data_IF_266780184521
#
_entry.id   IF_266780184521
#
_cell.length_a   1.000
_cell.length_b   1.000
_cell.length_c   1.000
_cell.angle_alpha   90.00
_cell.angle_beta   90.00
_cell.angle_gamma   90.00
#
_symmetry.space_group_name_H-M   'P 1'
#
loop_
_entity.id
_entity.type
_entity.pdbx_description
1 polymer ?
#
# COMPACT_ATOMS: atom_id res chain seq x y z
N UNK A 1 -61.25 63.01 20.45
CA UNK A 1 -61.84 61.85 19.30
C UNK A 1 -60.26 61.29 19.30
N UNK A 2 -60.37 60.32 19.55
CA UNK A 2 -58.95 59.55 20.15
C UNK A 2 -58.64 57.94 19.01
N UNK A 3 -57.93 57.82 18.03
CA UNK A 3 -57.55 56.82 17.49
C UNK A 3 -56.30 55.94 18.27
N UNK A 4 -56.96 54.40 18.33
CA UNK A 4 -56.27 53.49 18.72
C UNK A 4 -55.78 53.02 18.02
N UNK A 5 -54.29 52.89 17.91
CA UNK A 5 -53.74 51.76 16.79
C UNK A 5 -53.70 50.68 17.56
N UNK A 6 -53.75 49.09 17.27
CA UNK A 6 -53.49 48.31 17.52
C UNK A 6 -52.38 47.70 17.03
N UNK A 7 -51.19 47.42 17.83
CA UNK A 7 -50.06 46.45 17.22
C UNK A 7 -50.59 45.63 17.05
N UNK A 8 -50.56 44.56 16.32
CA UNK A 8 -50.56 42.99 16.38
C UNK A 8 -49.13 42.72 15.91
N UNK A 9 -48.33 42.16 17.34
CA UNK A 9 -47.27 40.99 16.89
C UNK A 9 -47.46 39.87 16.42
N UNK A 10 -46.52 40.14 15.01
CA UNK A 10 -46.35 38.48 14.25
C UNK A 10 -45.54 37.92 14.98
N UNK A 11 -46.06 36.89 15.46
CA UNK A 11 -45.05 35.73 15.85
C UNK A 11 -44.90 34.50 15.10
N UNK A 12 -43.80 34.50 13.94
CA UNK A 12 -43.20 33.82 13.61
C UNK A 12 -42.74 32.72 14.11
N UNK A 13 -43.19 31.26 14.19
CA UNK A 13 -43.18 30.17 14.63
C UNK A 13 -41.55 29.51 13.83
N UNK A 14 -40.51 29.95 14.50
CA UNK A 14 -39.16 28.88 13.70
C UNK A 14 -39.23 27.08 13.81
N UNK A 15 -39.20 26.76 12.86
CA UNK A 15 -39.38 25.46 13.20
C UNK A 15 -38.58 25.02 12.64
N UNK A 16 -37.41 24.30 14.08
CA UNK A 16 -36.15 23.80 13.36
C UNK A 16 -36.30 22.60 13.17
N UNK A 17 -36.06 22.09 11.99
CA UNK A 17 -36.05 20.85 11.52
C UNK A 17 -34.47 20.23 11.56
N UNK A 18 -34.91 19.22 12.39
CA UNK A 18 -34.01 17.51 12.96
C UNK A 18 -34.11 17.12 11.88
N UNK A 19 -32.80 16.90 11.30
CA UNK A 19 -32.18 15.24 10.12
C UNK A 19 -31.84 14.72 10.96
N UNK A 20 -31.54 13.59 10.96
CA UNK A 20 -30.98 12.53 11.34
C UNK A 20 -30.05 12.11 10.70
N UNK A 21 -29.04 11.80 10.52
CA UNK A 21 -28.09 11.31 9.15
C UNK A 21 -27.61 9.70 10.11
N UNK A 22 -27.80 8.68 9.52
CA UNK A 22 -27.32 7.69 9.90
C UNK A 22 -26.32 6.94 8.86
N UNK A 23 -25.39 7.26 9.30
CA UNK A 23 -23.76 6.79 8.69
C UNK A 23 -23.71 5.08 9.32
N UNK A 24 -23.80 4.12 8.34
CA UNK A 24 -23.25 2.53 8.35
C UNK A 24 -22.00 2.59 8.28
N UNK A 25 -20.98 1.92 9.25
CA UNK A 25 -19.76 2.25 8.66
C UNK A 25 -19.30 0.43 8.80
N UNK A 26 -18.83 -0.26 8.07
CA UNK A 26 -18.61 -1.53 8.01
C UNK A 26 -16.71 -1.82 7.84
N UNK A 27 -16.43 -2.16 9.07
CA UNK A 27 -15.30 -2.25 9.19
C UNK A 27 -14.82 -3.88 9.47
N UNK A 28 -13.90 -3.84 7.96
CA UNK A 28 -13.45 -5.26 7.85
C UNK A 28 -12.42 -5.28 8.19
N UNK A 29 -12.24 -6.75 9.09
CA UNK A 29 -10.74 -6.97 9.97
C UNK A 29 -9.90 -7.30 8.90
N UNK A 30 -8.39 -7.03 8.13
CA UNK A 30 -7.96 -7.68 7.28
C UNK A 30 -7.85 -9.22 7.60
N UNK A 31 -8.25 -10.04 6.08
CA UNK A 31 -7.88 -11.67 6.04
C UNK A 31 -6.94 -12.65 6.91
N UNK A 32 -6.00 -11.47 6.74
CA UNK A 32 -4.45 -12.60 7.15
C UNK A 32 -3.66 -11.38 8.15
N UNK A 33 -3.02 -11.92 9.21
CA UNK A 33 -1.83 -11.30 9.78
C UNK A 33 -0.86 -11.45 9.24
N UNK A 34 0.30 -10.49 8.41
CA UNK A 34 1.14 -10.42 7.95
C UNK A 34 2.18 -10.57 8.98
N UNK A 35 2.86 -11.38 8.67
CA UNK A 35 4.22 -12.08 9.31
C UNK A 35 4.36 -11.37 11.02
N UNK A 36 3.12 -11.78 11.72
CA UNK A 36 2.75 -11.18 13.21
C UNK A 36 3.04 -9.69 13.21
N UNK A 37 2.84 -9.15 12.25
CA UNK A 37 2.73 -7.52 12.30
C UNK A 37 4.52 -7.00 12.95
N UNK A 38 4.90 -7.69 12.14
CA UNK A 38 6.87 -7.08 12.70
C UNK A 38 7.63 -7.37 10.85
N UNK A 39 8.36 -6.42 10.89
CA UNK A 39 8.87 -5.70 9.83
C UNK A 39 9.62 -7.13 9.44
N UNK A 40 9.74 -7.35 7.58
CA UNK A 40 10.43 -8.27 6.95
C UNK A 40 11.97 -7.75 6.75
N UNK A 41 13.36 -8.04 7.26
CA UNK A 41 14.03 -7.47 6.30
C UNK A 41 14.54 -7.93 5.78
N UNK A 42 14.83 -7.10 4.28
CA UNK A 42 15.51 -7.71 2.94
C UNK A 42 16.89 -6.95 3.15
N UNK A 43 18.05 -7.68 3.60
CA UNK A 43 19.31 -7.35 3.26
C UNK A 43 20.10 -7.63 1.45
N UNK A 44 20.42 -6.65 0.82
CA UNK A 44 21.50 -6.98 -0.50
C UNK A 44 22.46 -7.22 -0.37
N UNK A 45 23.26 -7.13 1.07
CA UNK A 45 24.66 -7.49 1.31
C UNK A 45 25.61 -5.94 0.94
N UNK A 46 26.61 -5.85 1.09
CA UNK A 46 27.76 -5.26 0.92
C UNK A 46 28.15 -5.33 0.04
N UNK A 47 28.28 -5.96 -1.03
CA UNK A 47 29.52 -6.26 -2.45
C UNK A 47 28.35 -6.16 -3.82
N UNK A 48 27.92 -5.25 -3.42
CA UNK A 48 26.61 -4.58 -4.75
C UNK A 48 27.99 -3.98 -5.64
N UNK A 49 28.08 -4.32 -6.67
CA UNK A 49 28.73 -3.71 -8.10
C UNK A 49 28.09 -2.94 -8.84
N UNK A 50 27.47 -2.08 -9.13
CA UNK A 50 26.42 -0.83 -9.98
C UNK A 50 26.92 -1.22 -11.46
N UNK A 51 27.64 -2.00 -12.11
CA UNK A 51 27.87 -2.19 -13.24
C UNK A 51 26.84 -3.57 -13.29
N UNK A 52 26.93 -4.16 -12.46
CA UNK A 52 26.04 -5.46 -12.65
C UNK A 52 24.89 -5.89 -12.43
N UNK A 53 24.09 -4.66 -11.81
CA UNK A 53 22.64 -4.37 -11.47
C UNK A 53 21.95 -4.33 -13.17
N UNK A 54 21.24 -5.81 -13.13
CA UNK A 54 20.78 -6.26 -14.07
C UNK A 54 19.09 -6.30 -13.82
N UNK A 55 18.38 -6.18 -12.91
CA UNK A 55 17.28 -6.80 -12.70
C UNK A 55 17.33 -8.51 -12.26
N UNK A 56 18.57 -8.96 -12.23
CA UNK A 56 18.65 -10.57 -12.22
C UNK A 56 19.52 -11.06 -10.50
N UNK A 57 20.68 -10.80 -11.03
CA UNK A 57 22.13 -11.05 -10.22
C UNK A 57 21.48 -10.42 -8.70
N UNK A 58 21.05 -9.29 -8.52
CA UNK A 58 20.49 -9.26 -6.85
C UNK A 58 19.40 -9.51 -6.38
N UNK A 59 19.05 -10.53 -6.62
CA UNK A 59 17.61 -11.56 -6.12
C UNK A 59 17.96 -11.34 -4.54
N UNK A 60 16.50 -11.10 -3.93
CA UNK A 60 16.50 -11.74 -2.95
C UNK A 60 14.99 -12.38 -2.21
N UNK A 61 14.88 -13.41 -1.77
CA UNK A 61 13.12 -13.65 -1.28
C UNK A 61 12.59 -12.80 -0.19
N UNK A 62 11.09 -12.57 -0.36
CA UNK A 62 11.22 -12.13 0.62
C UNK A 62 10.28 -12.89 1.64
N UNK A 63 10.91 -13.30 2.78
CA UNK A 63 10.41 -14.79 3.60
C UNK A 63 8.97 -14.26 4.30
N UNK A 64 8.14 -13.90 4.06
CA UNK A 64 6.83 -13.68 4.25
C UNK A 64 6.18 -14.81 5.27
N UNK A 65 5.42 -14.32 6.00
CA UNK A 65 4.17 -15.20 6.50
C UNK A 65 2.67 -14.68 6.86
N UNK A 66 1.93 -15.37 6.50
CA UNK A 66 0.71 -15.25 6.66
C UNK A 66 -0.18 -16.42 7.34
N UNK A 67 -0.75 -15.65 8.26
CA UNK A 67 -1.91 -16.27 9.27
C UNK A 67 -3.15 -15.91 9.19
N UNK A 68 -3.59 -16.81 8.13
CA UNK A 68 -5.13 -16.73 7.95
C UNK A 68 -6.38 -17.42 8.11
N UNK A 69 -5.85 -17.51 9.61
CA UNK A 69 -6.68 -18.54 10.48
C UNK A 69 -7.85 -17.62 10.34
N UNK A 70 -8.36 -16.47 10.71
CA UNK A 70 -9.67 -15.63 11.27
C UNK A 70 -10.20 -15.74 9.70
N UNK A 71 -9.66 -15.77 8.48
CA UNK A 71 -10.11 -15.72 6.90
C UNK A 71 -11.01 -16.55 6.83
N UNK A 72 -12.73 -15.58 6.22
CA UNK A 72 -14.20 -16.09 6.11
C UNK A 72 -13.65 -16.64 4.58
N UNK A 73 -12.75 -16.34 3.39
CA UNK A 73 -12.68 -16.74 2.29
C UNK A 73 -11.19 -16.72 2.31
N UNK A 74 -11.06 -18.02 1.06
CA UNK A 74 -9.58 -18.14 0.83
C UNK A 74 -9.67 -17.17 -0.76
N UNK A 75 -10.67 -16.52 -1.49
CA UNK A 75 -9.98 -16.10 -2.39
C UNK A 75 -9.41 -14.31 -1.82
N UNK A 76 -8.36 -14.18 -1.94
CA UNK A 76 -7.25 -13.13 -1.47
C UNK A 76 -7.01 -12.41 -2.46
N UNK A 77 -6.48 -11.37 -2.11
CA UNK A 77 -5.08 -10.36 -3.11
C UNK A 77 -4.36 -9.94 -2.22
N UNK A 78 -2.90 -9.59 -2.82
CA UNK A 78 -2.11 -9.17 -1.93
C UNK A 78 -1.25 -7.57 -3.22
N UNK A 79 -0.90 -6.77 -2.07
CA UNK A 79 -0.65 -6.06 -2.51
C UNK A 79 0.77 -5.15 -2.26
N UNK A 80 2.03 -4.79 -2.45
CA UNK A 80 3.46 -4.13 -1.94
C UNK A 80 2.49 -2.68 -2.18
N UNK A 81 2.85 -1.83 -1.56
CA UNK A 81 2.50 -0.49 -1.55
C UNK A 81 3.81 0.14 -1.05
N UNK A 82 3.79 0.87 -1.73
CA UNK A 82 5.44 1.93 -1.83
C UNK A 82 5.40 3.03 -2.64
N UNK A 83 6.45 3.92 -2.48
CA UNK A 83 6.80 5.08 -3.33
C UNK A 83 7.35 4.36 -4.86
N UNK A 84 6.97 4.93 -5.72
CA UNK A 84 7.71 3.98 -6.98
C UNK A 84 8.55 5.00 -7.33
N UNK A 85 9.97 4.16 -8.18
CA UNK A 85 11.01 5.12 -8.72
C UNK A 85 10.55 6.45 -9.80
N UNK A 86 11.22 7.50 -9.56
CA UNK A 86 11.22 8.35 -10.47
C UNK A 86 11.01 7.96 -12.13
N UNK A 87 12.06 6.96 -11.98
CA UNK A 87 12.02 6.35 -13.47
C UNK A 87 11.39 5.72 -14.15
N UNK A 88 10.42 4.78 -13.53
CA UNK A 88 9.54 3.73 -13.53
C UNK A 88 8.89 3.73 -11.88
N UNK A 89 7.91 4.37 -12.16
CA UNK A 89 6.88 4.21 -11.38
C UNK A 89 6.31 2.89 -10.87
N UNK A 90 6.39 1.64 -11.46
CA UNK A 90 6.31 0.37 -11.52
C UNK A 90 7.35 -0.51 -10.31
N UNK A 91 8.29 0.18 -10.55
CA UNK A 91 9.05 -0.27 -9.36
C UNK A 91 9.12 0.55 -7.95
N UNK A 92 9.60 -0.03 -6.66
CA UNK A 92 10.16 0.51 -5.25
C UNK A 92 11.38 1.80 -5.60
N UNK A 93 11.00 2.53 -5.30
CA UNK A 93 11.85 3.76 -4.90
C UNK A 93 12.54 3.45 -4.08
N UNK A 94 14.28 3.76 -4.05
CA UNK A 94 15.39 3.89 -2.65
C UNK A 94 15.39 5.42 -2.18
N UNK A 95 15.88 5.39 -1.37
CA UNK A 95 17.12 6.70 -1.19
C UNK A 95 17.71 7.07 -1.89
N UNK A 96 18.29 6.28 -2.74
CA UNK A 96 19.52 6.29 -3.86
C UNK A 96 18.84 6.64 -5.26
N UNK A 97 19.22 7.93 -5.93
CA UNK A 97 18.90 8.54 -7.06
C UNK A 97 19.04 7.24 -8.54
N UNK A 98 18.46 7.16 -9.07
CA UNK A 98 18.58 5.85 -9.65
C UNK A 98 19.16 4.28 -9.48
N UNK A 99 18.64 4.39 -8.66
CA UNK A 99 18.38 2.60 -7.80
C UNK A 99 16.89 2.74 -7.27
N UNK A 100 16.55 1.28 -7.99
CA UNK A 100 15.41 1.11 -6.89
C UNK A 100 15.07 -0.55 -6.82
N UNK A 101 14.12 -1.17 -6.41
CA UNK A 101 13.94 -2.71 -6.37
C UNK A 101 12.83 -2.92 -7.32
N UNK A 102 12.82 -3.70 -8.21
CA UNK A 102 11.80 -4.11 -8.82
C UNK A 102 11.68 -5.58 -7.71
N UNK A 103 10.07 -5.45 -7.53
CA UNK A 103 9.51 -6.91 -6.89
C UNK A 103 8.75 -7.99 -7.75
N UNK A 104 9.04 -8.99 -7.40
CA UNK A 104 8.61 -9.76 -8.26
C UNK A 104 7.43 -10.93 -7.58
N UNK A 105 6.33 -11.54 -8.07
CA UNK A 105 5.68 -12.40 -7.54
C UNK A 105 5.82 -13.92 -8.36
N UNK A 106 6.11 -14.79 -8.29
CA UNK A 106 6.71 -16.24 -9.19
C UNK A 106 7.26 -15.75 -9.89
N UNK A 107 8.44 -15.29 -9.82
CA UNK A 107 9.65 -14.38 -10.34
C UNK A 107 8.80 -13.87 -11.73
N UNK A 108 7.88 -13.54 -11.90
CA UNK A 108 7.22 -12.50 -12.48
C UNK A 108 7.29 -10.74 -12.11
N UNK A 109 7.67 -9.85 -12.91
CA UNK A 109 7.18 -8.76 -12.01
C UNK A 109 6.13 -8.27 -11.78
N UNK A 110 6.00 -8.26 -10.48
CA UNK A 110 4.80 -7.15 -9.68
C UNK A 110 5.11 -5.87 -9.07
N UNK A 111 3.93 -5.04 -10.20
CA UNK A 111 4.01 -3.47 -9.79
C UNK A 111 3.69 -2.90 -8.98
N UNK A 112 4.60 -1.98 -7.93
CA UNK A 112 4.27 -1.31 -6.51
C UNK A 112 2.72 -0.73 -6.86
N UNK A 113 2.01 -1.16 -5.54
CA UNK A 113 0.64 -0.46 -5.23
C UNK A 113 -0.11 -1.16 -6.68
N UNK A 114 0.23 -2.27 -7.38
CA UNK A 114 -0.93 -3.20 -7.89
C UNK A 114 -1.42 -4.26 -6.94
N UNK A 115 -2.60 -5.14 -7.42
CA UNK A 115 -3.71 -5.84 -6.44
C UNK A 115 -3.01 -7.37 -7.32
N UNK A 116 -2.85 -8.38 -6.44
CA UNK A 116 -2.57 -9.21 -7.22
C UNK A 116 -3.28 -10.62 -6.39
N UNK A 117 -4.01 -11.33 -7.20
CA UNK A 117 -5.12 -12.02 -7.09
C UNK A 117 -4.38 -13.59 -6.74
N UNK A 118 -4.68 -14.61 -5.38
CA UNK A 118 -4.05 -15.72 -5.10
C UNK A 118 -5.10 -16.03 -4.08
N UNK A 119 -4.98 -17.53 -3.82
CA UNK A 119 -5.84 -18.21 -3.00
C UNK A 119 -4.92 -18.84 -1.89
N UNK A 120 -5.68 -18.34 -0.74
CA UNK A 120 -4.67 -19.74 0.44
C UNK A 120 -5.06 -21.13 0.31
N UNK A 121 -4.34 -21.48 0.42
CA UNK A 121 -2.51 -21.75 0.40
C UNK A 121 -2.22 -21.65 -0.44
N UNK A 122 -2.22 -21.82 -1.39
CA UNK A 122 -1.28 -21.34 -2.66
C UNK A 122 -0.55 -20.00 -2.62
N UNK A 123 0.41 -19.82 -1.91
CA UNK A 123 0.65 -17.93 -1.62
C UNK A 123 1.71 -17.82 -2.93
N UNK A 124 1.57 -16.91 -3.13
CA UNK A 124 2.51 -16.65 -4.19
C UNK A 124 4.31 -16.73 -3.63
N UNK A 125 5.35 -16.93 -4.12
CA UNK A 125 6.96 -16.74 -4.05
C UNK A 125 7.03 -15.32 -4.03
N UNK A 126 7.67 -14.52 -3.14
CA UNK A 126 8.10 -13.02 -3.20
C UNK A 126 9.14 -13.05 -3.45
N UNK A 127 10.11 -12.04 -3.86
CA UNK A 127 11.41 -11.50 -4.44
C UNK A 127 11.37 -10.16 -4.56
N UNK A 128 12.81 -9.50 -4.19
CA UNK A 128 13.18 -8.34 -4.03
C UNK A 128 14.50 -8.38 -5.42
N UNK A 129 14.16 -7.60 -6.36
CA UNK A 129 15.46 -7.30 -7.31
C UNK A 129 15.78 -6.18 -7.43
N UNK A 130 17.42 -5.61 -7.55
CA UNK A 130 18.08 -4.36 -7.96
C UNK A 130 17.50 -4.32 -9.02
N UNK A 131 17.10 -2.73 -9.69
CA UNK A 131 16.92 -2.41 -10.74
C UNK A 131 17.97 -0.71 -10.49
N UNK A 132 18.31 -0.46 -12.19
CA UNK A 132 18.63 0.59 -12.52
C UNK A 132 18.41 1.35 -13.29
N UNK A 133 18.10 3.17 -13.36
CA UNK A 133 17.96 3.73 -14.43
C UNK A 133 18.93 3.88 -15.45
N UNK A 134 18.77 3.52 -16.83
CA UNK A 134 19.99 2.78 -17.82
C UNK A 134 20.45 4.42 -17.95
N UNK A 135 19.64 5.36 -18.07
CA UNK A 135 19.92 7.10 -18.85
C UNK A 135 20.89 7.94 -17.31
N UNK A 136 20.52 6.77 -16.33
CA UNK A 136 21.06 7.73 -14.78
C UNK A 136 22.55 7.03 -14.15
N UNK A 137 23.30 7.99 -13.34
CA UNK A 137 24.77 7.45 -12.85
C UNK A 137 23.95 6.87 -11.71
N UNK A 138 24.02 5.50 -11.08
CA UNK A 138 23.90 5.65 -9.51
C UNK A 138 25.35 5.48 -8.79
N UNK A 139 25.58 6.36 -7.79
CA UNK A 139 26.24 6.93 -6.76
C UNK A 139 26.65 5.22 -5.54
N UNK A 140 27.61 5.47 -5.65
CA UNK A 140 28.36 4.12 -4.11
C UNK A 140 27.54 4.82 -2.88
N UNK A 141 27.39 3.57 -2.15
CA UNK A 141 27.11 3.84 -0.62
C UNK A 141 26.00 3.14 -0.28
N UNK A 142 25.03 3.52 0.71
CA UNK A 142 24.54 2.66 1.64
C UNK A 142 23.08 3.34 0.89
N UNK A 143 21.79 2.44 0.64
CA UNK A 143 20.45 3.01 0.11
C UNK A 143 19.46 2.20 1.02
N UNK A 144 18.03 2.80 1.52
CA UNK A 144 17.15 2.41 1.98
C UNK A 144 15.72 2.30 1.32
N UNK A 145 14.85 1.20 1.20
CA UNK A 145 13.52 1.69 0.57
C UNK A 145 12.48 0.67 2.07
N UNK A 146 11.55 1.21 1.41
CA UNK A 146 10.54 0.75 2.69
C UNK A 146 9.06 0.28 1.60
N UNK A 147 8.37 -0.35 2.26
CA UNK A 147 7.18 -1.10 1.20
C UNK A 147 6.41 -1.53 2.22
N UNK A 148 5.34 -1.77 1.84
CA UNK A 148 4.05 -2.89 3.02
C UNK A 148 3.25 -3.37 2.18
N UNK A 149 3.19 -4.94 3.27
CA UNK A 149 2.89 -5.68 2.39
C UNK A 149 1.14 -5.82 2.36
N UNK A 150 0.48 -5.38 1.66
CA UNK A 150 -1.12 -5.53 2.38
C UNK A 150 -1.57 -6.82 1.68
N UNK A 151 -2.72 -7.36 2.48
CA UNK A 151 -3.87 -8.86 2.26
C UNK A 151 -5.04 -8.36 2.04
N UNK A 152 -5.85 -8.44 1.24
CA UNK A 152 -7.44 -8.01 1.23
C UNK A 152 -8.17 -9.31 0.54
N UNK A 153 -9.57 -9.20 0.86
CA UNK A 153 -10.18 -10.01 -0.04
C UNK A 153 -10.45 -9.79 -1.16
N UNK A 154 -10.59 -10.89 -2.01
CA UNK A 154 -10.97 -10.44 -3.53
C UNK A 154 -12.22 -9.68 -3.95
#
# INVERSE_FOLDING_TARGET
MAISLAFIPLTGSVQAFSTTATVKVKVLAPPCIVNGNRDIPIDFGNDIIISRIDSRIYERSIPYVLDCSAATSKALKMQLRGGGASFDTTVLGTSKANLAIELKSNGTKMAVNSWHNFTDPARPLLSAVLVKNRSGAVTGGTFTATSTLLVEYQ
#
